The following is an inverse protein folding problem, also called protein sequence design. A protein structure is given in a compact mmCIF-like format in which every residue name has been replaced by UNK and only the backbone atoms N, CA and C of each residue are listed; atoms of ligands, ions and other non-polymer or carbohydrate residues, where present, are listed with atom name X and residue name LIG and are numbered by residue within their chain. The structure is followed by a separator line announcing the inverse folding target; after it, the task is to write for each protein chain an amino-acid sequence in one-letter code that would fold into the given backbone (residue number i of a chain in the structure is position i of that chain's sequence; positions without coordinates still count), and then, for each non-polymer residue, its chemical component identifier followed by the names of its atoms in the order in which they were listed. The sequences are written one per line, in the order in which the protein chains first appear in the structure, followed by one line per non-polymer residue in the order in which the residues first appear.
data_IF_379034457121
#
_entry.id   IF_379034457121
#
_cell.length_a   1.000
_cell.length_b   1.000
_cell.length_c   1.000
_cell.angle_alpha   90.00
_cell.angle_beta   90.00
_cell.angle_gamma   90.00
#
_symmetry.space_group_name_H-M   'P 1'
#
loop_
_entity.id
_entity.type
_entity.pdbx_description
1 polymer ?
#
# COMPACT_ATOMS: atom_id res chain seq x y z
N UNK A 1 21.80 -5.37 -2.97
CA UNK A 1 20.54 -3.90 -2.46
C UNK A 1 19.72 -4.09 -1.89
N UNK A 2 19.40 -3.14 -1.12
CA UNK A 2 18.06 -2.98 0.01
C UNK A 2 17.45 -1.99 -0.61
N UNK A 3 16.36 -3.45 -1.13
CA UNK A 3 14.89 -3.08 -1.81
C UNK A 3 14.28 -2.42 -0.86
N UNK A 4 13.50 -1.47 -1.14
CA UNK A 4 11.93 -1.12 -0.13
C UNK A 4 11.06 -0.20 -0.61
N UNK A 5 9.85 0.34 0.03
CA UNK A 5 9.20 1.23 -0.65
C UNK A 5 9.66 2.91 -0.99
N UNK A 6 11.20 3.01 -0.39
CA UNK A 6 11.80 4.41 -0.55
C UNK A 6 12.04 4.15 -1.75
N UNK A 7 12.71 3.31 -2.01
CA UNK A 7 13.76 2.88 -3.39
C UNK A 7 13.27 2.62 -4.78
N UNK A 8 11.62 1.55 -4.52
CA UNK A 8 11.84 1.05 -5.75
C UNK A 8 10.50 0.98 -5.58
N UNK A 9 9.51 1.64 -5.76
CA UNK A 9 8.25 2.01 -5.76
C UNK A 9 7.20 1.38 -6.16
N UNK A 10 7.46 1.38 -7.80
CA UNK A 10 6.81 0.35 -8.84
C UNK A 10 7.27 -1.21 -9.02
N UNK A 11 8.35 -1.11 -8.28
CA UNK A 11 8.12 -2.73 -8.63
C UNK A 11 8.03 -2.92 -7.31
N UNK A 12 7.57 -3.05 -6.17
CA UNK A 12 7.15 -3.22 -4.66
C UNK A 12 5.46 -3.57 -4.47
N UNK A 13 4.90 -2.29 -5.37
CA UNK A 13 2.93 -2.51 -6.07
C UNK A 13 3.37 -4.05 -7.10
N UNK A 14 3.78 -3.62 -8.04
CA UNK A 14 3.57 -4.93 -8.48
C UNK A 14 4.09 -6.33 -7.56
N UNK A 15 5.40 -6.41 -6.87
CA UNK A 15 5.04 -7.90 -5.89
C UNK A 15 3.60 -7.75 -5.14
N UNK A 16 3.09 -6.51 -4.67
CA UNK A 16 1.57 -6.70 -3.64
C UNK A 16 1.05 -7.06 -4.21
N UNK A 17 0.64 -6.40 -5.79
CA UNK A 17 -0.42 -7.02 -7.21
C UNK A 17 -0.38 -8.80 -7.17
N UNK A 18 1.21 -9.12 -7.33
CA UNK A 18 1.27 -10.00 -7.54
C UNK A 18 0.98 -11.10 -6.45
N UNK A 19 1.17 -10.77 -5.15
CA UNK A 19 0.66 -11.42 -4.16
C UNK A 19 -0.40 -12.17 -3.67
N UNK A 20 -1.38 -10.65 -4.25
CA UNK A 20 -2.75 -10.32 -4.02
C UNK A 20 -3.47 -11.60 -5.13
N UNK A 21 -3.18 -11.46 -6.02
CA UNK A 21 -3.47 -12.50 -7.52
C UNK A 21 -2.95 -14.38 -6.99
N UNK A 22 -2.25 -14.03 -5.83
CA UNK A 22 -2.32 -15.27 -5.37
C UNK A 22 -3.29 -15.39 -3.79
N UNK A 23 -3.95 -14.50 -3.36
CA UNK A 23 -4.77 -14.51 -2.30
C UNK A 23 -3.52 -14.10 -0.94
N UNK A 24 -2.63 -13.53 -1.15
CA UNK A 24 -2.02 -12.60 0.10
C UNK A 24 -2.25 -11.11 -0.21
N UNK A 25 -2.90 -10.85 0.65
CA UNK A 25 -3.59 -9.47 0.76
C UNK A 25 -2.98 -8.85 1.45
N UNK A 26 -2.14 -7.41 1.36
CA UNK A 26 -1.74 -6.78 2.17
C UNK A 26 -2.25 -6.21 3.51
N UNK A 27 -1.66 -6.33 4.72
CA UNK A 27 -2.89 -5.85 6.21
C UNK A 27 -1.76 -4.51 6.21
N UNK A 28 -0.43 -4.83 7.04
CA UNK A 28 0.34 -3.53 7.79
C UNK A 28 1.38 -4.21 7.10
N UNK A 29 2.43 -2.76 7.25
CA UNK A 29 4.28 -2.73 7.62
C UNK A 29 5.05 -3.01 8.33
N UNK A 30 5.50 -3.56 8.72
CA UNK A 30 5.92 -4.18 10.09
C UNK A 30 7.29 -3.79 9.98
N UNK A 31 7.48 -2.29 11.33
CA UNK A 31 9.16 -2.07 11.23
C UNK A 31 9.44 -1.17 10.39
N UNK A 32 8.38 -0.66 9.36
CA UNK A 32 8.67 0.05 8.23
C UNK A 32 9.42 -0.50 6.81
N UNK A 33 9.87 -1.67 6.68
CA UNK A 33 10.18 -3.01 6.03
C UNK A 33 9.71 -4.04 5.41
N UNK A 34 8.88 -4.35 6.52
CA UNK A 34 8.86 -5.92 6.21
C UNK A 34 6.56 -5.85 5.84
N UNK A 35 6.22 -6.66 4.96
CA UNK A 35 4.89 -6.58 4.50
C UNK A 35 4.38 -7.74 5.70
N UNK A 36 3.52 -7.29 6.42
CA UNK A 36 2.46 -8.20 6.59
C UNK A 36 1.46 -8.83 6.25
N UNK A 37 1.28 -10.09 5.45
CA UNK A 37 -0.03 -10.37 4.09
C UNK A 37 -1.01 -11.45 5.09
N UNK A 38 -2.06 -10.92 5.02
CA UNK A 38 -2.93 -11.95 5.43
C UNK A 38 -3.93 -12.80 4.37
N UNK A 39 -3.98 -14.27 4.85
CA UNK A 39 -4.11 -15.34 3.66
C UNK A 39 -5.71 -15.03 3.38
N UNK A 40 -5.89 -14.73 2.16
CA UNK A 40 -7.62 -14.89 1.60
C UNK A 40 -7.72 -15.44 -0.16
N UNK A 41 -8.70 -15.15 -0.43
CA UNK A 41 -8.99 -15.47 -1.85
C UNK A 41 -8.10 -14.77 -2.70
N UNK A 42 -7.33 -14.98 -3.88
CA UNK A 42 -7.15 -14.53 -4.93
C UNK A 42 -7.56 -13.38 -5.22
N UNK A 43 -7.09 -12.02 -5.41
CA UNK A 43 -8.04 -10.93 -5.78
C UNK A 43 -6.53 -10.08 -6.81
N UNK A 44 -7.40 -9.63 -8.28
CA UNK A 44 -6.82 -8.54 -8.41
C UNK A 44 -7.10 -7.27 -8.13
N UNK A 45 -5.83 -6.79 -7.16
CA UNK A 45 -5.89 -5.52 -6.44
C UNK A 45 -4.67 -4.63 -7.03
N UNK A 46 -4.98 -3.59 -7.24
CA UNK A 46 -3.33 -2.89 -7.78
C UNK A 46 -3.43 -1.52 -6.51
N UNK A 47 -2.18 -1.53 -6.06
CA UNK A 47 -1.50 -0.54 -4.81
C UNK A 47 -0.93 0.64 -5.69
N UNK A 48 -1.51 1.38 -4.65
CA UNK A 48 -0.74 3.20 -4.62
C UNK A 48 -0.19 3.21 -3.70
N UNK A 49 1.11 3.84 -3.64
CA UNK A 49 1.97 4.53 -2.89
C UNK A 49 2.01 6.43 -3.01
N UNK A 50 1.60 6.84 -2.08
CA UNK A 50 1.58 8.44 -1.60
C UNK A 50 2.26 8.86 -0.57
N UNK A 51 3.26 9.97 -0.92
CA UNK A 51 3.72 10.84 0.33
C UNK A 51 3.18 12.00 0.37
N UNK A 52 2.32 12.39 1.89
CA UNK A 52 1.80 13.19 2.15
C UNK A 52 2.02 13.82 3.99
N UNK A 53 2.92 14.30 4.00
CA UNK A 53 2.74 14.92 5.87
C UNK A 53 1.71 15.44 5.83
N UNK A 54 0.91 15.06 7.22
CA UNK A 54 0.14 15.85 7.52
C UNK A 54 -1.22 15.42 6.82
N UNK A 55 -1.36 14.57 6.49
CA UNK A 55 -2.26 14.37 5.45
C UNK A 55 -3.57 14.07 6.16
N UNK A 56 -4.89 15.07 5.82
CA UNK A 56 -6.25 15.25 6.63
C UNK A 56 -7.30 14.71 6.10
N UNK A 57 -8.32 14.91 6.15
CA UNK A 57 -9.63 14.29 5.75
C UNK A 57 -10.07 14.22 4.67
N UNK A 58 -9.57 15.60 4.31
CA UNK A 58 -9.76 16.36 2.48
C UNK A 58 -8.77 15.66 1.71
N UNK A 59 -7.51 14.97 1.80
CA UNK A 59 -6.45 14.34 0.98
C UNK A 59 -7.17 13.05 0.77
N UNK A 60 -7.41 12.07 2.00
CA UNK A 60 -7.88 11.12 1.81
C UNK A 60 -9.38 11.28 1.15
N UNK A 61 -10.43 11.95 1.11
CA UNK A 61 -11.42 12.43 0.45
C UNK A 61 -11.37 11.88 -1.30
N UNK A 62 -10.24 12.82 -1.87
CA UNK A 62 -9.79 13.01 -2.97
C UNK A 62 -9.83 11.19 -4.02
N UNK A 63 -8.76 10.74 -3.03
CA UNK A 63 -8.63 9.64 -3.28
C UNK A 63 -9.46 8.29 -3.56
N UNK A 64 -10.74 8.63 -2.13
CA UNK A 64 -12.29 7.94 -1.96
C UNK A 64 -12.73 8.09 -3.15
N UNK A 65 -13.17 9.33 -4.01
CA UNK A 65 -13.81 9.93 -4.73
C UNK A 65 -13.24 9.39 -6.60
N UNK A 66 -11.99 9.00 -6.15
CA UNK A 66 -11.35 8.89 -7.26
C UNK A 66 -11.79 7.19 -7.23
N UNK A 67 -12.08 6.13 -6.27
CA UNK A 67 -12.86 5.24 -6.39
C UNK A 67 -11.47 4.23 -5.36
N UNK A 68 -10.28 4.85 -5.47
CA UNK A 68 -8.90 4.83 -3.98
C UNK A 68 -9.56 4.01 -2.52
N UNK A 69 -8.96 3.25 -1.92
CA UNK A 69 -9.39 2.77 -0.60
C UNK A 69 -7.56 2.79 -0.08
N UNK A 70 -8.37 3.56 1.18
CA UNK A 70 -6.90 3.98 2.11
C UNK A 70 -6.60 2.26 2.66
N UNK A 71 -5.16 1.33 2.43
CA UNK A 71 -5.30 0.04 3.08
C UNK A 71 -4.31 0.52 4.37
N UNK A 72 -3.59 0.98 4.32
CA UNK A 72 -2.65 1.34 5.20
C UNK A 72 -2.05 3.06 5.27
N UNK A 73 -2.03 3.59 7.07
CA UNK A 73 -0.54 5.29 6.84
C UNK A 73 0.98 4.43 7.76
N UNK A 74 1.82 5.03 7.14
CA UNK A 74 3.05 4.19 7.67
C UNK A 74 3.05 6.09 8.80
N UNK A 75 3.65 5.88 9.09
CA UNK A 75 4.06 7.17 10.41
C UNK A 75 3.53 8.40 9.93
N UNK A 76 2.01 8.58 9.74
CA UNK A 76 1.40 9.71 9.10
C UNK A 76 2.30 10.13 7.77
N UNK A 77 3.21 9.54 7.16
CA UNK A 77 3.49 10.52 5.67
C UNK A 77 3.51 10.02 4.55
N UNK A 78 3.25 9.03 4.86
CA UNK A 78 3.14 7.99 3.29
C UNK A 78 1.97 6.47 3.40
N UNK A 79 1.06 7.10 2.43
CA UNK A 79 -0.03 6.33 2.11
C UNK A 79 -0.19 5.53 0.98
N UNK A 80 -0.63 4.07 1.73
CA UNK A 80 -0.79 3.27 0.82
C UNK A 80 -2.32 2.66 0.35
N UNK A 81 -2.83 3.19 -0.78
CA UNK A 81 -4.38 2.54 -1.02
C UNK A 81 -4.31 1.64 -2.47
#
# INVERSE_FOLDING_TARGET
MINGLAFSEESDMEKLKDYASQGWILEDIVGGFFYKLRKDRPQNIVYSLDYQLDADGEYFTIFKEAGWKLVLSINKQMHIF
#
